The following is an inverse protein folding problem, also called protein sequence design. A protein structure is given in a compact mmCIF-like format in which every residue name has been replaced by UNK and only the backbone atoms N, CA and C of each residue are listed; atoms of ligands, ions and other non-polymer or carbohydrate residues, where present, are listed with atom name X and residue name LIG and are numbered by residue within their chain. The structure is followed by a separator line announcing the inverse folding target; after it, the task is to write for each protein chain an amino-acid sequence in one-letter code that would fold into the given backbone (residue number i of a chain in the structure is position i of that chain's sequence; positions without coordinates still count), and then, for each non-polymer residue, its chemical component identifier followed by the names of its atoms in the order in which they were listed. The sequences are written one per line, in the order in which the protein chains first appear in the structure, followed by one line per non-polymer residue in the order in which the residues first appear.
data_IF_770862016291
#
_entry.id   IF_770862016291
#
_cell.length_a   1.000
_cell.length_b   1.000
_cell.length_c   1.000
_cell.angle_alpha   90.00
_cell.angle_beta   90.00
_cell.angle_gamma   90.00
#
_symmetry.space_group_name_H-M   'P 1'
#
loop_
_entity.id
_entity.type
_entity.pdbx_description
1 polymer ?
#
# COMPACT_ATOMS: atom_id res chain seq x y z
N UNK A 1 2.17 -29.48 -3.43
CA UNK A 1 2.26 -28.56 -2.89
C UNK A 1 0.41 -27.41 -2.86
N UNK A 2 0.14 -27.44 -1.61
CA UNK A 2 -1.82 -26.70 -1.66
C UNK A 2 -1.85 -25.01 -2.29
N UNK A 3 -2.83 -24.87 -2.62
CA UNK A 3 -3.28 -23.76 -3.28
C UNK A 3 -3.15 -22.44 -2.09
N UNK A 4 -2.99 -22.92 -1.41
CA UNK A 4 -2.36 -21.44 -0.27
C UNK A 4 -1.30 -21.46 0.13
N UNK A 5 -0.14 -22.09 -0.27
CA UNK A 5 1.32 -21.85 -0.34
C UNK A 5 2.04 -21.09 -1.22
N UNK A 6 1.36 -20.71 -2.39
CA UNK A 6 2.34 -19.95 -2.98
C UNK A 6 1.91 -18.01 -2.26
N UNK A 7 0.70 -18.01 -2.30
CA UNK A 7 0.54 -16.60 -1.46
C UNK A 7 1.16 -16.37 -0.39
N UNK A 8 1.12 -17.18 0.94
CA UNK A 8 1.94 -17.38 1.49
C UNK A 8 3.50 -17.18 1.87
N UNK A 9 3.82 -17.99 0.99
CA UNK A 9 5.09 -17.98 0.38
C UNK A 9 5.63 -16.18 0.09
N UNK A 10 4.46 -15.82 -1.04
CA UNK A 10 5.41 -14.30 -0.84
C UNK A 10 5.20 -13.52 0.20
N UNK A 11 4.33 -13.62 1.60
CA UNK A 11 3.83 -13.11 2.46
C UNK A 11 5.36 -13.13 3.47
N UNK A 12 5.53 -14.80 3.55
CA UNK A 12 6.97 -14.72 4.39
C UNK A 12 7.76 -13.74 3.53
N UNK A 13 7.87 -14.10 2.63
CA UNK A 13 9.38 -13.47 1.68
C UNK A 13 9.47 -12.13 2.12
N UNK A 14 8.31 -11.09 1.44
CA UNK A 14 8.07 -10.05 1.84
C UNK A 14 8.04 -9.74 3.60
N UNK A 15 7.81 -10.53 4.55
CA UNK A 15 7.81 -10.10 5.86
C UNK A 15 9.34 -10.10 6.76
N UNK A 16 10.33 -11.00 5.55
CA UNK A 16 11.54 -10.88 6.00
C UNK A 16 12.16 -9.84 5.39
N UNK A 17 11.76 -9.67 4.13
CA UNK A 17 12.14 -8.22 3.89
C UNK A 17 12.67 -7.29 4.57
N UNK A 18 10.69 -6.72 5.42
CA UNK A 18 10.27 -5.86 6.30
C UNK A 18 11.38 -5.92 7.44
N UNK A 19 10.92 -6.97 7.94
CA UNK A 19 12.16 -6.96 8.89
C UNK A 19 13.55 -6.64 9.11
N UNK A 20 13.69 -7.25 8.05
CA UNK A 20 15.48 -6.83 7.80
C UNK A 20 15.41 -5.28 7.07
N UNK A 21 14.15 -4.62 6.72
CA UNK A 21 14.50 -3.02 6.36
C UNK A 21 14.21 -2.51 8.07
N UNK A 22 13.33 -2.85 9.03
CA UNK A 22 13.69 -2.36 10.29
C UNK A 22 14.51 -2.42 11.31
N UNK A 23 15.87 -3.60 10.84
CA UNK A 23 17.21 -3.57 11.23
C UNK A 23 17.89 -2.52 10.93
N UNK A 24 17.79 -2.53 9.80
CA UNK A 24 18.40 -1.33 8.64
C UNK A 24 18.74 0.04 9.07
N UNK A 25 17.33 0.25 8.94
CA UNK A 25 16.70 1.11 9.47
C UNK A 25 17.49 1.69 10.92
N UNK A 26 17.13 0.80 11.59
CA UNK A 26 17.59 0.71 13.51
C UNK A 26 19.18 1.43 13.20
N UNK A 27 19.72 0.60 12.62
CA UNK A 27 21.20 0.60 12.06
C UNK A 27 21.44 2.31 11.34
N UNK A 28 20.15 2.62 10.93
CA UNK A 28 20.72 4.42 9.90
C UNK A 28 21.72 3.21 8.65
N UNK A 29 21.18 2.37 8.33
CA UNK A 29 21.60 1.80 6.80
C UNK A 29 21.24 2.25 5.82
N UNK A 30 20.84 3.27 5.66
CA UNK A 30 19.99 3.95 4.68
C UNK A 30 19.70 2.81 2.82
N UNK A 31 21.30 2.96 2.53
CA UNK A 31 21.78 2.10 1.21
C UNK A 31 20.91 0.49 1.58
N UNK A 32 20.77 -0.13 2.61
CA UNK A 32 20.35 -1.27 2.65
C UNK A 32 18.75 -1.29 2.80
N UNK A 33 18.57 0.18 3.14
CA UNK A 33 16.98 0.01 3.88
C UNK A 33 16.72 0.24 1.84
N UNK A 34 17.09 1.20 1.49
CA UNK A 34 16.81 1.20 -0.31
C UNK A 34 16.91 -0.11 -0.62
N UNK A 35 17.71 -0.55 -0.78
CA UNK A 35 17.82 -1.79 -1.26
C UNK A 35 16.98 -2.79 -0.64
N UNK A 36 16.37 -3.06 0.22
CA UNK A 36 15.57 -4.06 0.83
C UNK A 36 14.22 -3.99 0.16
N UNK A 37 13.49 -2.16 0.05
CA UNK A 37 12.26 -2.06 -0.77
C UNK A 37 12.37 -1.97 -2.20
N UNK A 38 13.37 -2.04 -2.91
CA UNK A 38 13.74 -2.91 -4.26
C UNK A 38 13.49 -4.25 -4.38
N UNK A 39 14.02 -5.00 -3.67
CA UNK A 39 13.45 -6.13 -3.65
C UNK A 39 12.46 -6.82 -2.94
N UNK A 40 11.16 -6.15 -2.33
CA UNK A 40 10.02 -6.49 -1.70
C UNK A 40 9.03 -5.59 -3.28
N UNK A 41 9.55 -4.65 -4.20
CA UNK A 41 8.76 -4.42 -5.25
C UNK A 41 9.28 -5.28 -6.58
N UNK A 42 10.27 -6.14 -6.72
CA UNK A 42 10.92 -6.75 -7.21
C UNK A 42 9.87 -8.38 -7.13
N UNK A 43 10.05 -8.76 -5.49
CA UNK A 43 9.08 -9.45 -5.29
C UNK A 43 7.56 -9.77 -5.66
N UNK A 44 7.13 -8.58 -5.58
CA UNK A 44 5.61 -7.96 -5.67
C UNK A 44 5.63 -8.54 -7.39
N UNK A 45 6.27 -8.18 -8.37
CA UNK A 45 6.55 -8.26 -9.42
C UNK A 45 6.77 -9.63 -9.84
N UNK A 46 7.74 -10.59 -9.79
CA UNK A 46 7.70 -11.92 -9.76
C UNK A 46 6.62 -12.57 -9.23
N UNK A 47 5.54 -12.44 -8.41
CA UNK A 47 4.64 -12.77 -8.07
C UNK A 47 3.03 -12.61 -8.52
N UNK A 48 3.29 -11.30 -9.51
CA UNK A 48 2.12 -10.77 -10.40
C UNK A 48 1.34 -9.82 -9.15
N UNK A 49 1.77 -9.44 -8.26
CA UNK A 49 1.19 -9.22 -6.88
C UNK A 49 0.27 -7.56 -7.00
N UNK A 50 0.86 -6.88 -8.62
CA UNK A 50 0.38 -5.63 -8.80
C UNK A 50 0.54 -4.39 -8.51
N UNK A 51 0.49 -3.28 -9.21
CA UNK A 51 0.60 -2.17 -8.99
C UNK A 51 0.44 -1.81 -7.21
N UNK A 52 -1.00 -1.85 -6.75
CA UNK A 52 -1.11 -1.72 -5.23
C UNK A 52 -0.17 -2.60 -4.64
N UNK A 53 0.57 -3.84 -4.39
CA UNK A 53 1.74 -4.10 -3.86
C UNK A 53 2.86 -3.63 -3.95
N UNK A 54 3.42 -3.11 -5.25
CA UNK A 54 4.77 -2.95 -5.56
C UNK A 54 4.46 -0.90 -5.11
N UNK A 55 3.71 -0.43 -5.12
CA UNK A 55 3.66 0.86 -4.63
C UNK A 55 4.18 1.28 -3.50
N UNK A 56 3.22 0.13 -2.28
CA UNK A 56 2.80 0.26 -1.25
C UNK A 56 4.54 0.02 -0.62
N UNK A 57 5.12 -0.89 -1.17
CA UNK A 57 6.93 -1.06 -0.78
C UNK A 57 7.35 -0.06 -0.46
N UNK A 58 7.20 0.85 -1.28
CA UNK A 58 8.04 2.95 -0.87
C UNK A 58 7.70 3.41 0.30
N UNK A 59 6.04 3.64 0.80
CA UNK A 59 5.65 4.59 1.25
C UNK A 59 6.38 4.85 2.55
N UNK A 60 7.02 3.30 3.16
CA UNK A 60 7.57 3.61 4.31
C UNK A 60 8.72 4.19 4.63
N UNK A 61 9.86 3.92 3.27
CA UNK A 61 11.16 4.77 3.07
C UNK A 61 10.58 6.34 3.18
N UNK A 62 9.79 6.61 1.64
CA UNK A 62 9.50 7.85 1.75
C UNK A 62 9.01 8.77 3.06
N UNK A 63 8.09 8.10 3.46
CA UNK A 63 7.90 8.92 4.98
C UNK A 63 8.99 9.48 6.11
N UNK A 64 9.78 8.12 6.29
CA UNK A 64 10.89 7.90 6.71
C UNK A 64 11.67 9.04 6.74
N UNK A 65 11.72 9.37 5.56
CA UNK A 65 12.87 10.32 4.82
C UNK A 65 12.55 11.70 4.47
N UNK A 66 11.20 11.63 5.24
CA UNK A 66 10.18 13.06 4.98
C UNK A 66 9.92 13.48 3.64
N UNK A 67 10.20 12.58 2.33
CA UNK A 67 10.34 13.00 1.00
C UNK A 67 8.97 13.19 0.80
N UNK A 68 8.50 14.64 0.70
CA UNK A 68 6.90 15.42 0.56
C UNK A 68 6.14 14.24 -1.03
N UNK A 69 7.60 14.23 -2.08
CA UNK A 69 6.62 13.91 -3.41
C UNK A 69 6.51 12.65 -3.56
N UNK A 70 7.61 12.05 -2.96
CA UNK A 70 7.64 10.73 -2.76
C UNK A 70 6.78 9.84 -2.43
N UNK A 71 6.21 10.86 -1.36
CA UNK A 71 5.24 10.28 -0.21
C UNK A 71 3.65 10.18 -1.05
N UNK A 72 3.87 11.28 -1.48
CA UNK A 72 2.76 11.55 -2.14
C UNK A 72 2.22 10.97 -3.33
N UNK A 73 3.46 10.90 -4.05
CA UNK A 73 3.23 9.84 -5.13
C UNK A 73 2.65 8.68 -5.30
N UNK A 74 2.95 8.29 -4.18
CA UNK A 74 3.16 6.74 -3.70
C UNK A 74 1.35 6.44 -3.25
N UNK A 75 1.43 7.10 -1.95
CA UNK A 75 -0.32 7.72 -1.67
C UNK A 75 -1.13 7.50 -3.07
N UNK A 76 -0.94 8.28 -3.72
CA UNK A 76 -1.70 8.60 -4.97
C UNK A 76 -1.87 6.63 -5.98
N UNK A 77 -0.67 6.47 -6.18
CA UNK A 77 -0.18 5.68 -7.15
C UNK A 77 -1.23 4.32 -6.03
N UNK A 78 -1.45 4.38 -4.86
CA UNK A 78 -1.91 3.37 -3.78
C UNK A 78 -3.70 2.97 -4.18
N UNK A 79 -3.72 5.13 -4.11
CA UNK A 79 -5.45 4.89 -4.04
C UNK A 79 -5.63 4.39 -5.39
N UNK A 80 -5.19 5.31 -6.73
CA UNK A 80 -5.76 4.51 -8.25
C UNK A 80 -5.20 2.96 -8.34
N UNK A 81 -4.98 2.32 -7.70
CA UNK A 81 -4.89 0.88 -7.79
C UNK A 81 -5.74 0.02 -6.95
N UNK A 82 -6.59 0.77 -5.93
CA UNK A 82 -7.36 -0.12 -4.73
C UNK A 82 -8.17 -1.17 -6.11
N UNK A 83 -9.31 -0.89 -7.00
CA UNK A 83 -10.08 -1.08 -7.80
C UNK A 83 -9.37 -2.67 -8.54
N UNK A 84 -7.89 -2.28 -8.40
CA UNK A 84 -7.37 -3.42 -9.46
C UNK A 84 -6.67 -4.67 -8.29
N UNK A 85 -6.31 -4.05 -7.00
CA UNK A 85 -5.99 -4.96 -5.80
C UNK A 85 -6.19 -6.87 -6.09
N UNK A 86 -6.97 -7.15 -6.80
CA UNK A 86 -7.42 -8.84 -6.90
C UNK A 86 -6.94 -8.88 -8.24
N UNK A 87 -6.48 -8.32 -9.09
CA UNK A 87 -6.14 -8.41 -10.52
C UNK A 87 -5.23 -9.68 -10.81
N UNK A 88 -4.35 -9.75 -9.84
CA UNK A 88 -3.30 -11.11 -9.75
C UNK A 88 -4.06 -12.47 -9.64
N UNK A 89 -5.27 -11.97 -9.50
CA UNK A 89 -6.05 -13.73 -9.10
C UNK A 89 -6.86 -14.20 -10.63
N UNK A 90 -6.11 -13.41 -11.36
CA UNK A 90 -6.59 -13.80 -13.35
C UNK A 90 -5.20 -13.80 -13.66
N UNK A 91 -4.01 -13.77 -13.27
CA UNK A 91 -2.87 -13.98 -13.96
C UNK A 91 -2.67 -14.75 -14.19
N UNK A 92 -1.73 -15.52 -14.95
CA UNK A 92 -1.46 -16.43 -15.29
C UNK A 92 -0.43 -17.46 -13.98
N UNK A 93 -0.18 -17.05 -13.14
CA UNK A 93 0.96 -17.55 -12.54
C UNK A 93 -0.08 -17.91 -11.80
N UNK A 94 -0.90 -17.82 -11.47
CA UNK A 94 -2.33 -18.59 -10.27
C UNK A 94 -3.47 -19.29 -11.06
N UNK A 95 -3.13 -19.25 -12.74
CA UNK A 95 -4.49 -19.76 -13.44
C UNK A 95 -5.09 -21.10 -13.02
N UNK A 96 -4.08 -22.05 -11.71
CA UNK A 96 -4.66 -23.06 -11.02
C UNK A 96 -4.83 -22.75 -10.42
N UNK A 97 -5.39 -21.38 -9.44
CA UNK A 97 -6.49 -21.56 -8.31
C UNK A 97 -7.86 -20.91 -8.99
N UNK A 98 -8.44 -21.15 -7.71
CA UNK A 98 -9.90 -20.31 -7.60
C UNK A 98 -10.02 -18.87 -6.39
N UNK A 99 -9.92 -18.33 -6.76
CA UNK A 99 -10.14 -16.94 -5.97
C UNK A 99 -12.06 -16.35 -5.74
N UNK A 100 -12.52 -16.22 -4.79
CA UNK A 100 -13.37 -15.06 -4.77
C UNK A 100 -13.36 -13.81 -4.59
N UNK A 101 -14.19 -13.22 -5.85
CA UNK A 101 -13.97 -11.72 -6.46
C UNK A 101 -14.33 -10.59 -4.91
N UNK A 102 -13.40 -9.94 -4.85
CA UNK A 102 -13.80 -9.26 -3.77
C UNK A 102 -14.78 -8.55 -3.86
N UNK A 103 -15.75 -8.39 -2.86
CA UNK A 103 -17.31 -7.61 -3.11
C UNK A 103 -17.09 -6.10 -3.24
N UNK A 104 -17.48 -5.34 -3.69
CA UNK A 104 -17.72 -4.01 -3.92
C UNK A 104 -17.32 -3.05 -2.68
N UNK A 105 -18.00 -3.48 -1.64
CA UNK A 105 -18.23 -3.16 -0.33
C UNK A 105 -16.55 -2.83 0.47
N UNK A 106 -16.05 -4.40 0.24
CA UNK A 106 -14.23 -4.57 0.57
C UNK A 106 -13.30 -3.39 -0.02
N UNK A 107 -13.43 -3.38 -1.59
CA UNK A 107 -12.92 -2.09 -2.13
C UNK A 107 -12.89 -0.80 -2.05
N UNK A 108 -14.07 -0.32 -1.26
CA UNK A 108 -14.52 0.87 -0.71
C UNK A 108 -14.45 0.84 0.76
N UNK A 109 -14.14 -0.35 1.45
CA UNK A 109 -14.03 0.16 2.55
C UNK A 109 -12.58 -0.07 2.69
N UNK A 110 -11.54 -0.26 2.18
CA UNK A 110 -9.84 -0.90 1.93
C UNK A 110 -9.81 1.18 1.09
N UNK A 111 -10.46 1.49 0.44
CA UNK A 111 -10.34 3.20 -0.30
C UNK A 111 -10.34 3.94 0.63
N UNK A 112 -11.40 4.14 1.99
CA UNK A 112 -11.53 4.88 3.23
C UNK A 112 -10.44 4.85 3.81
N UNK A 113 -10.24 3.25 4.43
CA UNK A 113 -9.11 3.43 5.25
C UNK A 113 -7.92 3.99 4.93
N UNK A 114 -7.40 3.76 3.68
CA UNK A 114 -6.33 4.27 3.43
C UNK A 114 -6.43 5.36 3.07
N UNK A 115 -7.26 6.26 3.05
CA UNK A 115 -7.84 7.79 2.87
C UNK A 115 -7.67 8.20 4.67
N UNK A 116 -8.33 7.62 5.11
CA UNK A 116 -8.61 7.79 6.82
C UNK A 116 -6.78 7.69 7.48
N UNK A 117 -5.74 6.78 6.52
CA UNK A 117 -4.65 6.69 7.11
C UNK A 117 -3.89 7.78 6.84
N UNK A 118 -3.81 8.15 5.70
CA UNK A 118 -3.28 8.99 4.64
C UNK A 118 -3.06 10.23 5.41
N UNK A 119 -4.61 10.70 6.31
CA UNK A 119 -4.74 11.83 6.85
C UNK A 119 -4.26 12.26 7.93
N UNK A 120 -3.60 10.92 9.10
CA UNK A 120 -2.54 11.04 10.44
C UNK A 120 -1.80 11.98 10.10
N UNK A 121 -2.39 13.51 10.62
CA UNK A 121 -1.43 14.28 11.00
C UNK A 121 0.03 13.76 12.14
N UNK A 122 -0.12 12.82 12.85
CA UNK A 122 1.24 12.59 13.51
C UNK A 122 2.46 12.11 12.15
N UNK A 123 1.56 11.23 11.91
CA UNK A 123 3.04 10.93 10.72
C UNK A 123 3.18 10.91 9.21
N UNK A 124 2.13 11.78 8.74
CA UNK A 124 1.93 13.15 7.78
C UNK A 124 2.27 14.38 7.74
N UNK A 125 1.88 14.94 8.61
CA UNK A 125 2.20 16.74 8.88
C UNK A 125 3.21 17.49 8.55
N UNK A 126 4.37 16.78 8.03
CA UNK A 126 5.25 17.31 7.42
C UNK A 126 4.90 17.66 5.83
N UNK A 127 3.99 17.10 5.50
CA UNK A 127 3.32 17.76 4.10
C UNK A 127 2.45 18.42 4.45
N UNK A 128 2.30 19.20 5.52
CA UNK A 128 1.06 20.15 5.38
C UNK A 128 1.20 21.15 4.10
N UNK A 129 2.14 21.54 3.90
CA UNK A 129 2.05 22.96 2.77
C UNK A 129 1.79 22.38 1.37
N UNK A 130 1.98 20.96 1.20
CA UNK A 130 1.09 20.33 0.05
C UNK A 130 -0.15 20.31 -0.75
N UNK A 131 -0.22 21.11 -1.74
CA UNK A 131 -1.78 20.90 -1.81
C UNK A 131 -1.90 19.72 -2.31
N UNK A 132 -1.69 18.69 -2.70
CA UNK A 132 -2.05 17.60 -3.23
C UNK A 132 -2.56 16.77 -2.03
N UNK A 133 -1.65 16.62 -0.67
CA UNK A 133 -1.97 16.16 0.02
C UNK A 133 -3.22 16.65 1.29
N UNK A 134 -2.77 18.53 1.27
CA UNK A 134 -4.08 19.01 1.64
C UNK A 134 -5.74 18.22 0.96
N UNK A 135 -5.75 17.97 -0.26
CA UNK A 135 -7.05 17.73 -0.88
C UNK A 135 -7.25 16.38 -0.88
N UNK A 136 -6.23 15.40 -1.16
CA UNK A 136 -6.73 13.18 0.01
C UNK A 136 -7.10 13.95 1.15
N UNK A 137 -6.54 14.70 2.07
CA UNK A 137 -7.30 15.25 3.37
C UNK A 137 -9.02 15.17 3.65
N UNK A 138 -8.83 16.62 2.83
CA UNK A 138 -10.52 16.72 2.46
C UNK A 138 -10.87 15.89 1.87
N UNK A 139 -10.63 15.16 0.81
CA UNK A 139 -11.75 13.99 -0.05
C UNK A 139 -11.94 13.07 1.58
N UNK A 140 -11.15 12.29 2.27
CA UNK A 140 -11.73 11.86 3.30
C UNK A 140 -12.71 12.60 4.41
N UNK A 141 -12.22 13.58 4.77
CA UNK A 141 -13.61 14.39 5.08
C UNK A 141 -15.04 14.76 4.62
N UNK A 142 -15.04 14.77 3.49
CA UNK A 142 -16.39 14.48 3.09
C UNK A 142 -16.89 13.03 2.80
N UNK A 143 -16.05 12.25 3.02
CA UNK A 143 -16.57 10.43 2.78
C UNK A 143 -17.31 10.67 4.60
N UNK A 144 -16.47 11.16 5.12
CA UNK A 144 -17.22 10.68 6.71
C UNK A 144 -18.56 11.60 6.42
N UNK A 145 -18.46 12.53 6.16
CA UNK A 145 -19.37 13.33 6.49
C UNK A 145 -20.82 12.97 5.85
N UNK A 146 -20.69 12.35 4.34
CA UNK A 146 -21.47 11.62 3.52
C UNK A 146 -22.32 10.31 4.92
N UNK A 147 -21.38 9.82 5.33
CA UNK A 147 -21.82 8.52 6.20
C UNK A 147 -22.81 9.34 7.45
N UNK A 148 -22.51 10.25 7.54
CA UNK A 148 -23.40 10.63 9.04
C UNK A 148 -24.85 11.18 8.21
N UNK A 149 -25.32 11.85 7.40
CA UNK A 149 -26.09 11.85 6.39
C UNK A 149 -27.09 10.26 6.09
N UNK A 150 -26.81 9.60 5.57
CA UNK A 150 -26.97 8.34 5.39
C UNK A 150 -27.38 7.34 6.68
N UNK A 151 -27.28 7.90 7.51
CA UNK A 151 -27.76 7.32 9.09
C UNK A 151 -29.33 7.84 9.57
N UNK A 152 -29.34 9.01 8.99
CA UNK A 152 -31.25 9.68 8.96
C UNK A 152 -32.06 9.48 8.00
#
# INVERSE_FOLDING_TARGET
MTKKNQISGYQMMNMVFQSMYVLAMQDNDREKACMLVEKQRELAKIFEMGEYHEASCRLELATADKDVEATIETMERMLASVDKISAFTKAPLYEHMEFKEPDEKFIKELHKNLLANFSDEETYGYMKENKRWQELVRSNSNLLMDQLSDNF
#
